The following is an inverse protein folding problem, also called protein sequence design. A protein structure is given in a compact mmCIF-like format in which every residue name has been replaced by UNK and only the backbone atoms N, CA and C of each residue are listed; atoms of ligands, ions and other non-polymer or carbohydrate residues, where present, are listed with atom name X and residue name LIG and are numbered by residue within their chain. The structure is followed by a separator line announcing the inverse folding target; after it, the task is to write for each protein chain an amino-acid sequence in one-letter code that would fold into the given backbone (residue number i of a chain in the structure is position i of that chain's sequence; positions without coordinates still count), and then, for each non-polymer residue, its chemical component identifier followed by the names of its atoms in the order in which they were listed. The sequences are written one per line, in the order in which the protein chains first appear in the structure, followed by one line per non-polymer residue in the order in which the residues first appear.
data_IF_554654021946
#
_entry.id   IF_554654021946
#
_cell.length_a   1.000
_cell.length_b   1.000
_cell.length_c   1.000
_cell.angle_alpha   90.00
_cell.angle_beta   90.00
_cell.angle_gamma   90.00
#
_symmetry.space_group_name_H-M   'P 1'
#
loop_
_entity.id
_entity.type
_entity.pdbx_description
1 polymer ?
#
# COMPACT_ATOMS: atom_id res chain seq x y z
N UNK A 1 14.30 -23.04 -11.07
CA UNK A 1 14.71 -23.43 -9.43
C UNK A 1 14.05 -22.37 -8.28
N UNK A 2 12.53 -23.64 -7.64
CA UNK A 2 12.68 -23.34 -6.30
C UNK A 2 12.33 -22.24 -5.67
N UNK A 3 12.26 -21.00 -5.75
CA UNK A 3 11.65 -19.97 -4.90
C UNK A 3 10.56 -20.29 -4.35
N UNK A 4 9.88 -20.80 -5.34
CA UNK A 4 8.39 -21.37 -4.63
C UNK A 4 7.79 -22.30 -4.10
N UNK A 5 8.34 -23.06 -3.47
CA UNK A 5 8.45 -23.85 -2.32
C UNK A 5 8.35 -23.39 -0.90
N UNK A 6 8.46 -22.19 -0.16
CA UNK A 6 8.40 -21.63 0.68
C UNK A 6 7.16 -21.30 0.96
N UNK A 7 6.28 -20.92 0.51
CA UNK A 7 5.07 -20.24 -0.05
C UNK A 7 3.83 -21.48 1.63
N UNK A 8 4.25 -22.63 1.03
CA UNK A 8 3.71 -23.76 2.33
C UNK A 8 4.13 -23.32 3.89
N UNK A 9 5.93 -23.30 4.14
CA UNK A 9 6.62 -23.16 5.68
C UNK A 9 6.31 -21.64 5.84
N UNK A 10 6.06 -20.70 5.33
CA UNK A 10 5.72 -19.10 5.35
C UNK A 10 4.32 -18.85 5.94
N UNK A 11 3.20 -19.69 5.28
CA UNK A 11 1.87 -20.15 5.62
C UNK A 11 1.54 -20.95 6.74
N UNK A 12 1.85 -22.00 7.15
CA UNK A 12 2.44 -23.06 8.44
C UNK A 12 2.89 -22.13 9.42
N UNK A 13 3.81 -20.93 9.40
CA UNK A 13 4.96 -20.29 10.23
C UNK A 13 3.53 -19.01 10.55
N UNK A 14 2.92 -18.44 9.44
CA UNK A 14 1.92 -17.31 10.09
C UNK A 14 0.74 -17.84 10.75
N UNK A 15 0.92 -19.00 11.23
CA UNK A 15 -0.06 -19.61 12.28
C UNK A 15 0.26 -19.22 13.69
N UNK A 16 1.45 -18.96 13.95
CA UNK A 16 1.93 -17.84 15.06
C UNK A 16 2.08 -16.70 15.14
N UNK A 17 0.93 -15.90 14.70
CA UNK A 17 1.20 -14.47 13.86
C UNK A 17 2.17 -13.72 14.81
N UNK A 18 2.55 -13.85 15.93
CA UNK A 18 3.28 -13.03 16.80
C UNK A 18 5.08 -13.34 16.56
N UNK A 19 5.14 -14.68 16.25
CA UNK A 19 6.76 -14.75 16.15
C UNK A 19 7.05 -14.80 14.58
N UNK A 20 5.89 -14.10 13.21
CA UNK A 20 5.98 -14.19 12.31
C UNK A 20 6.17 -12.56 12.21
N UNK A 21 5.36 -11.90 12.81
CA UNK A 21 5.59 -10.47 13.04
C UNK A 21 6.24 -9.73 13.34
N UNK A 22 7.50 -10.77 14.35
CA UNK A 22 8.49 -10.06 15.06
C UNK A 22 9.70 -10.73 13.65
N UNK A 23 9.67 -11.68 12.64
CA UNK A 23 10.31 -11.99 11.75
C UNK A 23 10.33 -10.78 11.03
N UNK A 24 9.12 -10.46 10.52
CA UNK A 24 8.74 -9.61 9.28
C UNK A 24 9.32 -8.21 9.64
N UNK A 25 9.41 -7.67 11.08
CA UNK A 25 9.86 -6.51 11.34
C UNK A 25 10.98 -6.40 11.90
N UNK A 26 12.06 -7.61 12.04
CA UNK A 26 13.51 -7.57 11.72
C UNK A 26 13.85 -7.86 10.85
N UNK A 27 13.26 -7.70 9.72
CA UNK A 27 13.55 -8.22 8.29
C UNK A 27 13.61 -6.45 7.36
N UNK A 28 12.30 -5.72 8.10
CA UNK A 28 12.16 -4.54 7.82
C UNK A 28 12.55 -3.29 8.16
N UNK A 29 13.61 -3.81 9.12
CA UNK A 29 14.58 -2.84 10.12
C UNK A 29 16.34 -3.50 9.76
N UNK A 30 16.29 -4.54 8.82
CA UNK A 30 17.43 -4.84 8.84
C UNK A 30 18.57 -3.81 7.96
N UNK A 31 20.03 -3.75 8.32
CA UNK A 31 20.89 -3.17 7.79
C UNK A 31 20.97 -3.31 6.40
N UNK A 32 21.08 -4.49 5.65
CA UNK A 32 21.09 -4.38 4.22
C UNK A 32 19.76 -4.61 3.54
N UNK A 33 20.17 -3.62 2.48
CA UNK A 33 18.70 -3.57 1.91
C UNK A 33 18.12 -4.53 0.88
N UNK A 34 18.53 -5.51 1.04
CA UNK A 34 18.12 -6.74 0.27
C UNK A 34 16.69 -7.32 0.95
N UNK A 35 17.27 -7.26 2.32
CA UNK A 35 16.44 -8.04 3.68
C UNK A 35 14.96 -6.90 4.12
N UNK A 36 15.64 -5.44 3.87
CA UNK A 36 14.48 -4.38 3.92
C UNK A 36 13.05 -5.01 2.96
N UNK A 37 13.83 -5.41 1.63
CA UNK A 37 12.96 -5.26 0.42
C UNK A 37 11.91 -6.83 0.51
N UNK A 38 12.42 -7.60 1.03
CA UNK A 38 12.02 -9.27 1.54
C UNK A 38 10.78 -8.51 2.61
N UNK A 39 11.09 -8.25 4.07
CA UNK A 39 10.20 -7.60 4.69
C UNK A 39 9.19 -6.48 4.31
N UNK A 40 8.83 -5.83 3.79
CA UNK A 40 8.24 -5.14 2.94
C UNK A 40 7.71 -5.83 2.27
N UNK A 41 7.54 -7.06 1.49
CA UNK A 41 6.73 -8.19 0.93
C UNK A 41 6.23 -8.92 1.68
N UNK A 42 6.39 -9.44 2.96
CA UNK A 42 6.13 -9.94 3.69
C UNK A 42 5.24 -8.97 4.87
N UNK A 43 4.83 -8.13 4.50
CA UNK A 43 4.36 -6.83 5.17
C UNK A 43 2.88 -7.58 4.42
N UNK A 44 3.03 -6.39 3.02
CA UNK A 44 2.14 -6.89 2.05
C UNK A 44 1.00 -7.68 2.07
N UNK A 45 2.12 -9.03 1.62
CA UNK A 45 1.58 -10.04 0.91
C UNK A 45 0.54 -10.56 2.11
N UNK A 46 1.20 -10.76 3.45
CA UNK A 46 0.62 -11.43 4.09
C UNK A 46 -0.44 -10.48 5.01
N UNK A 47 -0.65 -8.96 5.01
CA UNK A 47 -1.78 -7.72 5.57
C UNK A 47 -1.49 -7.53 7.02
N UNK A 48 0.05 -7.38 7.59
CA UNK A 48 0.39 -7.44 8.49
C UNK A 48 0.26 -6.11 9.06
N UNK A 49 -0.68 -5.02 8.33
CA UNK A 49 -1.11 -4.11 8.81
C UNK A 49 -2.42 -4.18 9.39
N UNK A 50 -3.05 -5.36 9.39
CA UNK A 50 -4.45 -5.42 10.32
C UNK A 50 -4.07 -6.54 11.83
N UNK A 51 -2.44 -6.88 12.16
CA UNK A 51 -1.67 -7.74 13.05
C UNK A 51 -2.46 -5.90 14.19
N UNK A 52 -1.36 -6.28 15.36
CA UNK A 52 -2.20 -5.50 16.66
C UNK A 52 -0.98 -4.75 17.20
N UNK A 53 0.05 -5.28 16.23
CA UNK A 53 1.38 -4.21 16.32
C UNK A 53 1.18 -2.93 16.17
N UNK A 54 1.72 -2.09 17.14
CA UNK A 54 1.69 -0.44 17.46
C UNK A 54 3.25 0.10 17.54
N UNK A 55 4.07 0.16 16.22
CA UNK A 55 5.23 0.69 16.44
C UNK A 55 5.47 2.08 17.39
N UNK A 56 4.26 2.58 18.18
CA UNK A 56 4.39 3.79 18.50
C UNK A 56 4.89 3.19 20.35
N UNK A 57 4.36 1.94 20.78
CA UNK A 57 4.65 1.31 22.00
C UNK A 57 5.43 -0.11 22.29
N UNK A 58 5.46 -0.68 20.85
CA UNK A 58 6.50 -1.56 20.61
C UNK A 58 8.07 -1.78 19.91
N UNK A 59 8.34 -0.15 19.82
CA UNK A 59 9.41 -0.43 19.16
C UNK A 59 9.92 0.79 20.07
N UNK A 60 11.71 0.58 20.53
CA UNK A 60 12.09 2.01 20.73
C UNK A 60 12.63 2.79 19.67
N UNK A 61 12.95 4.15 20.10
CA UNK A 61 13.01 5.57 18.97
C UNK A 61 14.09 5.15 17.81
N UNK A 62 14.94 4.32 17.61
CA UNK A 62 16.04 3.91 16.35
C UNK A 62 15.43 2.95 15.79
N UNK A 63 14.96 2.10 16.04
CA UNK A 63 13.68 0.99 15.17
C UNK A 63 12.49 1.96 14.70
N UNK A 64 12.04 2.63 15.83
CA UNK A 64 10.31 3.41 14.83
C UNK A 64 11.34 4.23 13.75
N UNK A 65 12.19 5.37 14.08
CA UNK A 65 13.30 6.05 12.70
C UNK A 65 13.08 4.83 11.28
N UNK A 66 13.61 3.65 11.95
CA UNK A 66 14.55 3.04 10.96
C UNK A 66 13.00 2.63 9.96
N UNK A 67 12.15 1.65 10.81
CA UNK A 67 10.90 1.40 10.59
C UNK A 67 10.16 2.71 9.54
N UNK A 68 10.20 3.69 10.13
CA UNK A 68 9.65 4.65 9.03
C UNK A 68 10.28 4.97 7.77
N UNK A 69 11.55 4.82 7.52
CA UNK A 69 12.37 4.97 6.92
C UNK A 69 11.97 4.38 5.76
N UNK A 70 11.76 2.77 5.79
CA UNK A 70 12.16 1.72 5.61
C UNK A 70 10.56 1.64 4.76
N UNK A 71 9.83 1.83 5.57
CA UNK A 71 8.25 1.74 4.65
C UNK A 71 7.75 2.51 3.94
N UNK A 72 7.91 3.67 3.71
CA UNK A 72 7.74 4.68 3.10
C UNK A 72 9.23 5.07 1.87
N UNK A 73 10.10 3.87 2.02
CA UNK A 73 11.39 3.80 0.79
C UNK A 73 10.88 3.86 -0.45
N UNK A 74 9.70 2.33 -0.91
CA UNK A 74 9.31 1.94 -1.97
C UNK A 74 7.83 2.08 -2.18
N UNK A 75 7.72 1.15 -3.28
CA UNK A 75 6.12 1.80 -3.87
C UNK A 75 4.50 0.86 -3.28
N UNK A 76 5.02 0.65 -2.00
CA UNK A 76 4.10 -0.38 -1.40
C UNK A 76 2.78 0.81 -1.04
N UNK A 77 1.40 0.21 -1.05
CA UNK A 77 0.26 0.66 -1.18
C UNK A 77 0.34 1.87 -0.03
N UNK A 78 0.49 3.29 0.00
CA UNK A 78 0.14 4.10 1.47
C UNK A 78 -1.83 3.74 2.13
N UNK A 79 -2.48 3.19 1.24
CA UNK A 79 -3.80 3.25 2.55
C UNK A 79 -3.69 1.64 3.40
N UNK A 80 -2.67 0.43 3.21
CA UNK A 80 -1.92 -0.54 4.30
C UNK A 80 -1.13 0.35 5.29
N UNK A 81 0.12 1.19 4.64
CA UNK A 81 1.21 1.42 5.58
C UNK A 81 1.27 2.35 6.40
N UNK A 82 0.55 3.17 5.85
CA UNK A 82 0.50 4.79 6.68
C UNK A 82 -0.50 4.80 7.72
N UNK A 83 -1.07 3.94 7.54
CA UNK A 83 -2.32 3.25 9.18
C UNK A 83 -1.11 3.18 10.39
N UNK A 84 -0.09 2.88 10.15
CA UNK A 84 0.51 1.87 10.97
C UNK A 84 1.59 2.83 11.18
N UNK A 85 2.01 3.87 10.45
CA UNK A 85 3.04 4.91 10.50
C UNK A 85 2.35 6.30 11.38
N UNK A 86 0.95 6.40 11.24
CA UNK A 86 0.43 7.70 11.28
C UNK A 86 0.39 7.79 12.72
N UNK A 87 0.62 6.98 13.84
CA UNK A 87 0.43 7.63 15.27
C UNK A 87 1.77 7.88 15.24
N UNK A 88 2.99 7.45 14.82
CA UNK A 88 4.16 8.18 15.06
C UNK A 88 4.12 9.71 14.72
N UNK A 89 3.80 10.62 14.34
CA UNK A 89 3.26 11.98 14.02
C UNK A 89 2.94 12.57 15.19
N UNK A 90 2.47 11.68 17.01
CA UNK A 90 2.35 12.20 17.79
C UNK A 90 3.04 11.30 19.07
N UNK A 91 4.71 11.08 18.34
CA UNK A 91 5.35 10.10 18.99
C UNK A 91 6.38 11.30 19.88
N UNK A 92 6.29 10.98 21.30
CA UNK A 92 7.33 11.64 22.33
C UNK A 92 8.66 12.09 21.96
N UNK A 93 9.12 11.26 21.00
CA UNK A 93 10.56 11.54 20.39
C UNK A 93 10.42 12.50 19.37
N UNK A 94 10.57 14.13 19.78
CA UNK A 94 11.08 14.66 18.24
C UNK A 94 11.91 14.69 17.46
N UNK A 95 13.13 13.31 17.46
CA UNK A 95 13.59 12.57 16.31
C UNK A 95 12.50 11.90 15.15
N UNK A 96 11.67 10.95 16.33
CA UNK A 96 10.84 10.07 15.32
C UNK A 96 10.20 10.91 14.66
N UNK A 97 9.39 12.03 15.25
CA UNK A 97 8.55 13.20 14.67
C UNK A 97 9.02 13.62 13.42
N UNK A 98 10.38 14.51 13.42
CA UNK A 98 10.89 14.63 12.26
C UNK A 98 11.27 13.97 10.98
N UNK A 99 11.26 12.79 11.70
CA UNK A 99 11.99 11.23 10.12
C UNK A 99 10.81 11.18 10.11
N UNK A 100 9.57 11.04 10.44
CA UNK A 100 8.19 10.56 9.52
C UNK A 100 7.25 11.86 8.72
N UNK A 101 7.94 12.80 9.61
CA UNK A 101 7.46 14.62 8.78
C UNK A 101 8.17 14.85 7.07
N UNK A 102 9.74 14.44 7.40
CA UNK A 102 10.72 14.35 6.20
C UNK A 102 10.31 13.63 5.17
N UNK A 103 9.61 12.31 5.43
CA UNK A 103 9.58 10.95 4.17
C UNK A 103 7.88 11.36 4.21
N UNK A 104 7.37 11.87 4.87
CA UNK A 104 5.91 11.85 4.29
C UNK A 104 5.70 13.02 3.01
N UNK A 105 6.76 14.29 3.24
CA UNK A 105 6.47 14.90 2.14
C UNK A 105 6.86 14.47 0.71
N UNK A 106 7.95 13.73 0.13
CA UNK A 106 8.20 13.54 -1.02
C UNK A 106 7.55 11.72 -1.61
N UNK A 107 6.91 11.33 0.09
CA UNK A 107 5.91 10.93 -0.44
C UNK A 107 4.77 10.82 -0.89
N UNK A 108 3.91 11.99 -0.28
CA UNK A 108 2.87 12.98 -0.95
C UNK A 108 2.79 13.16 -2.25
N UNK A 109 4.23 13.79 -3.02
CA UNK A 109 4.47 13.93 -4.14
C UNK A 109 4.19 12.56 -5.03
N UNK A 110 4.88 11.88 -4.54
CA UNK A 110 5.07 10.06 -5.26
C UNK A 110 3.58 10.54 -5.81
N UNK A 111 2.88 9.58 -4.36
CA UNK A 111 1.16 9.75 -4.38
C UNK A 111 0.44 10.55 -4.73
N UNK A 112 0.80 11.74 -5.52
CA UNK A 112 -0.39 12.82 -6.06
C UNK A 112 -0.90 13.38 -4.72
N UNK A 113 -0.76 13.33 -3.43
CA UNK A 113 -1.73 13.81 -2.82
C UNK A 113 -2.80 12.90 -2.42
N UNK A 114 -2.76 11.60 -2.69
CA UNK A 114 -3.54 10.27 -2.23
C UNK A 114 -3.46 9.94 -1.04
N UNK A 115 -2.20 10.47 -0.36
CA UNK A 115 -1.94 10.31 0.99
C UNK A 115 -3.11 11.38 2.06
N UNK A 116 -3.44 12.28 1.63
CA UNK A 116 -4.60 13.04 2.32
C UNK A 116 -5.71 12.67 2.45
N UNK A 117 -6.31 11.67 1.37
CA UNK A 117 -7.25 10.89 1.89
C UNK A 117 -7.31 9.95 2.49
N UNK A 118 -5.97 9.32 3.15
CA UNK A 118 -5.76 8.02 3.97
C UNK A 118 -5.78 9.59 5.57
N UNK A 119 -5.06 10.86 5.79
CA UNK A 119 -5.56 11.68 6.91
C UNK A 119 -7.21 11.90 7.13
N UNK A 120 -7.68 12.20 5.73
CA UNK A 120 -9.19 12.31 6.02
C UNK A 120 -10.06 10.75 6.51
N UNK A 121 -9.41 9.79 6.26
CA UNK A 121 -10.25 8.73 6.82
C UNK A 121 -10.03 8.38 7.77
N UNK A 122 -8.71 8.49 8.27
CA UNK A 122 -8.54 7.95 9.56
C UNK A 122 -8.83 9.47 10.58
N UNK A 123 -9.40 10.77 10.37
CA UNK A 123 -9.60 11.78 11.05
C UNK A 123 -8.34 12.27 11.67
N UNK A 124 -7.56 12.59 11.30
CA UNK A 124 -6.61 13.11 12.09
C UNK A 124 -6.06 14.43 11.55
N UNK A 125 -6.52 14.86 12.87
CA UNK A 125 -6.01 16.76 12.41
C UNK A 125 -5.13 17.31 13.81
N UNK A 126 -4.02 16.75 13.53
CA UNK A 126 -2.38 17.78 13.57
C UNK A 126 -2.27 18.34 13.41
N UNK A 127 -1.68 19.44 14.28
CA UNK A 127 -0.75 20.61 14.04
C UNK A 127 0.10 20.37 12.33
N UNK A 128 0.99 19.03 12.75
CA UNK A 128 1.64 18.34 11.74
C UNK A 128 1.25 18.12 10.58
N UNK A 129 0.09 17.33 10.62
CA UNK A 129 -0.70 17.48 9.48
C UNK A 129 -1.36 18.29 8.90
N UNK A 130 -1.44 19.48 9.44
CA UNK A 130 -2.29 20.42 8.57
C UNK A 130 -0.93 21.43 7.92
N UNK A 131 0.53 21.42 8.10
CA UNK A 131 1.74 21.78 7.76
C UNK A 131 1.69 20.92 6.52
N UNK A 132 1.45 19.34 6.20
CA UNK A 132 1.26 18.49 4.78
C UNK A 132 0.08 18.93 4.04
N UNK A 133 -0.93 19.56 5.04
CA UNK A 133 -2.01 19.65 4.02
C UNK A 133 -1.63 21.39 3.43
N UNK A 134 -1.32 22.05 4.21
CA UNK A 134 -1.07 22.98 3.48
C UNK A 134 0.29 23.29 2.32
N UNK A 135 0.88 22.39 2.33
CA UNK A 135 2.21 21.59 1.57
C UNK A 135 1.30 21.36 0.40
N UNK A 136 0.36 20.40 0.78
CA UNK A 136 -0.42 19.59 -0.69
C UNK A 136 -1.30 20.90 -1.51
N UNK A 137 -1.99 21.65 -0.33
CA UNK A 137 -2.42 22.89 -1.06
C UNK A 137 -2.23 23.62 -2.09
N UNK A 138 -0.79 24.04 -1.84
CA UNK A 138 0.05 24.78 -2.68
C UNK A 138 0.28 23.82 -4.26
N UNK A 139 0.20 22.59 -4.11
CA UNK A 139 0.33 21.64 -5.18
C UNK A 139 -0.49 21.31 -6.07
N UNK A 140 -1.94 22.04 -5.40
CA UNK A 140 -2.97 20.57 -5.96
C UNK A 140 -3.13 20.76 -7.79
N UNK A 141 -3.02 22.04 -7.78
CA UNK A 141 -3.34 22.93 -9.26
C UNK A 141 -2.24 22.06 -10.13
N UNK A 142 -0.95 21.83 -9.52
CA UNK A 142 -0.28 21.53 -11.06
C UNK A 142 -0.57 19.76 -10.66
N UNK A 143 -1.11 19.36 -9.33
CA UNK A 143 -1.49 17.90 -9.41
C UNK A 143 -2.45 17.72 -10.14
N UNK A 144 -3.21 18.19 -10.44
CA UNK A 144 -5.02 18.50 -11.38
C UNK A 144 -4.62 18.52 -12.59
N UNK A 145 -3.72 19.32 -12.89
CA UNK A 145 -3.01 19.55 -14.49
C UNK A 145 -2.42 18.49 -14.83
N UNK A 146 -1.50 17.55 -13.90
CA UNK A 146 -0.55 16.51 -14.66
C UNK A 146 -1.83 15.31 -14.44
N UNK A 147 -3.02 15.43 -13.98
CA UNK A 147 -3.96 14.37 -13.95
C UNK A 147 -4.83 14.03 -15.43
N UNK A 148 -5.41 15.49 -15.66
CA UNK A 148 -5.66 15.73 -16.77
C UNK A 148 -5.07 15.78 -18.17
N UNK A 149 -3.57 15.48 -18.20
CA UNK A 149 -2.77 14.75 -19.25
C UNK A 149 -3.21 13.37 -19.63
N UNK A 150 -4.03 13.28 -20.52
CA UNK A 150 -4.23 11.58 -21.06
C UNK A 150 -3.01 11.03 -21.51
N UNK A 151 -2.07 11.38 -22.56
CA UNK A 151 -0.94 10.96 -22.17
C UNK A 151 -0.07 10.21 -21.45
N UNK A 152 -0.01 10.75 -19.77
CA UNK A 152 0.19 10.17 -19.07
C UNK A 152 -0.92 8.79 -18.29
N UNK A 153 -1.63 8.88 -18.74
CA UNK A 153 -2.54 7.89 -18.37
C UNK A 153 -1.87 6.33 -19.57
N UNK A 154 -2.02 5.44 -19.00
CA UNK A 154 -1.95 4.06 -19.44
C UNK A 154 -2.94 3.39 -20.46
N UNK A 155 -4.50 3.73 -20.22
CA UNK A 155 -5.50 3.60 -21.05
C UNK A 155 -5.13 4.65 -22.18
N UNK A 156 -4.36 5.13 -22.22
CA UNK A 156 -4.54 6.11 -23.78
C UNK A 156 -2.82 6.22 -23.94
N UNK A 157 -1.98 5.48 -23.38
CA UNK A 157 -0.59 5.77 -24.11
C UNK A 157 -0.12 4.06 -24.41
N UNK A 158 -0.95 3.33 -23.76
CA UNK A 158 -0.56 1.40 -24.08
C UNK A 158 -1.89 0.66 -24.14
N UNK A 159 -2.68 1.14 -24.99
CA UNK A 159 -4.08 0.62 -24.79
C UNK A 159 -4.29 -0.70 -25.08
N UNK A 160 -3.54 -1.41 -25.66
CA UNK A 160 -3.33 -2.74 -26.13
C UNK A 160 -3.17 -3.63 -24.61
N UNK A 161 -1.85 -3.27 -23.92
CA UNK A 161 -1.04 -3.91 -22.62
C UNK A 161 -1.79 -3.31 -21.88
N UNK A 162 -2.30 -2.28 -21.49
CA UNK A 162 -3.09 -2.49 -20.59
C UNK A 162 -4.90 -3.00 -20.39
N UNK A 163 -5.02 -3.10 -21.38
CA UNK A 163 -6.69 -3.95 -21.79
C UNK A 163 -6.26 -5.85 -21.15
N UNK A 164 -5.09 -6.22 -21.98
CA UNK A 164 -4.11 -7.18 -21.70
C UNK A 164 -4.18 -7.59 -19.79
N UNK A 165 -3.81 -6.49 -19.88
CA UNK A 165 -3.30 -6.54 -17.96
C UNK A 165 -4.78 -6.41 -17.27
N UNK A 166 -5.45 -5.77 -18.00
CA UNK A 166 -7.10 -5.43 -17.40
C UNK A 166 -7.99 -7.23 -17.03
N UNK A 167 -7.77 -7.41 -18.81
CA UNK A 167 -8.62 -8.71 -18.80
C UNK A 167 -7.87 -9.99 -17.62
N UNK A 168 -6.67 -10.09 -17.79
CA UNK A 168 -5.99 -11.01 -16.84
C UNK A 168 -6.39 -10.51 -15.59
N UNK A 169 -6.20 -9.43 -14.81
CA UNK A 169 -6.35 -8.85 -13.64
C UNK A 169 -7.96 -9.56 -13.18
N UNK A 170 -8.69 -9.43 -14.16
CA UNK A 170 -10.09 -9.63 -13.66
C UNK A 170 -10.43 -10.89 -13.94
N UNK A 171 -9.69 -12.10 -15.05
CA UNK A 171 -10.09 -13.34 -14.86
C UNK A 171 -9.30 -14.35 -13.46
N UNK A 172 -8.22 -13.16 -12.91
CA UNK A 172 -7.58 -13.96 -11.63
C UNK A 172 -9.03 -13.18 -10.72
N UNK A 173 -9.22 -12.37 -10.32
CA UNK A 173 -10.10 -11.90 -9.34
C UNK A 173 -11.34 -12.92 -9.56
N UNK A 174 -11.17 -13.60 -10.76
CA UNK A 174 -12.50 -14.01 -10.42
C UNK A 174 -12.74 -15.72 -10.32
N UNK A 175 -11.27 -15.95 -10.64
CA UNK A 175 -10.82 -17.48 -9.97
C UNK A 175 -10.57 -17.13 -8.06
N UNK A 176 -9.88 -15.71 -7.90
CA UNK A 176 -9.80 -15.83 -6.48
C UNK A 176 -11.37 -15.64 -5.93
N UNK A 177 -12.03 -15.01 -6.39
CA UNK A 177 -14.10 -15.52 -6.07
C UNK A 177 -14.66 -16.33 -5.90
N UNK A 178 -14.38 -17.50 -6.98
CA UNK A 178 -14.96 -18.84 -6.97
C UNK A 178 -13.97 -19.99 -5.88
N UNK A 179 -12.86 -19.52 -5.65
CA UNK A 179 -12.13 -19.82 -4.95
C UNK A 179 -12.46 -19.76 -3.28
N UNK A 180 -12.76 -18.52 -3.00
CA UNK A 180 -13.35 -18.43 -1.62
C UNK A 180 -14.74 -18.63 -1.60
N UNK A 181 -15.72 -18.55 -2.37
CA UNK A 181 -17.23 -18.96 -2.73
C UNK A 181 -17.05 -20.88 -2.61
N UNK A 182 -15.54 -21.62 -3.00
CA UNK A 182 -15.66 -22.70 -2.46
C UNK A 182 -15.21 -23.46 -0.78
N UNK A 183 -14.71 -22.57 -0.26
CA UNK A 183 -13.51 -22.27 1.45
C UNK A 183 -14.93 -22.07 2.07
N UNK A 184 -16.17 -21.29 1.55
CA UNK A 184 -17.15 -20.82 2.82
C UNK A 184 -16.89 -20.19 3.85
N UNK A 185 -15.82 -18.90 4.00
CA UNK A 185 -15.54 -18.31 4.64
C UNK A 185 -15.88 -17.09 3.72
N UNK A 186 -16.37 -16.41 3.43
CA UNK A 186 -16.57 -15.31 2.62
C UNK A 186 -17.03 -13.96 3.57
N UNK A 187 -16.09 -12.95 3.70
CA UNK A 187 -15.52 -11.73 3.59
C UNK A 187 -16.83 -10.81 3.37
N UNK A 188 -17.26 -11.33 2.33
CA UNK A 188 -18.64 -10.60 1.27
C UNK A 188 -19.71 -11.41 2.02
N UNK A 189 -20.10 -12.29 2.28
CA UNK A 189 -21.34 -13.13 3.09
C UNK A 189 -21.69 -12.20 3.99
N UNK A 190 -20.89 -11.31 5.03
CA UNK A 190 -21.29 -10.47 5.91
C UNK A 190 -21.41 -8.94 5.70
N UNK A 191 -21.39 -8.46 4.44
CA UNK A 191 -21.06 -7.25 4.28
C UNK A 191 -22.25 -7.45 3.11
N UNK A 192 -23.02 -7.90 2.14
CA UNK A 192 -23.69 -8.15 1.31
C UNK A 192 -24.91 -9.39 1.26
N UNK A 193 -25.79 -8.71 1.07
CA UNK A 193 -27.04 -9.28 1.02
C UNK A 193 -27.34 -10.47 -0.11
N UNK A 194 -27.01 -11.80 0.11
CA UNK A 194 -27.07 -12.52 -1.22
C UNK A 194 -28.88 -12.08 -2.04
N UNK A 195 -28.78 -12.05 -3.45
CA UNK A 195 -30.17 -11.88 -3.85
C UNK A 195 -29.68 -12.54 -5.07
N UNK A 196 -31.18 -12.91 -5.39
CA UNK A 196 -31.19 -14.31 -6.79
C UNK A 196 -31.27 -12.87 -8.13
N UNK A 197 -30.53 -13.47 -8.99
CA UNK A 197 -30.40 -12.48 -10.11
C UNK A 197 -31.28 -13.08 -11.11
N UNK A 198 -31.82 -12.27 -11.59
CA UNK A 198 -32.96 -12.46 -12.88
C UNK A 198 -31.92 -11.79 -14.34
N UNK A 199 -32.24 -12.75 -15.42
CA UNK A 199 -31.56 -12.69 -16.48
C UNK A 199 -31.65 -11.41 -17.24
N UNK A 200 -30.30 -10.47 -16.96
CA UNK A 200 -30.30 -9.22 -17.03
C UNK A 200 -29.21 -8.56 -16.25
N UNK A 201 -28.73 -9.36 -15.29
CA UNK A 201 -27.41 -8.25 -14.36
C UNK A 201 -28.23 -7.33 -13.36
N UNK A 202 -29.20 -7.24 -12.55
CA UNK A 202 -29.94 -6.89 -11.36
C UNK A 202 -31.13 -7.79 -10.87
N UNK A 203 -30.91 -7.32 -9.83
CA UNK A 203 -31.98 -7.96 -8.68
C UNK A 203 -33.30 -7.45 -8.25
N UNK A 204 -34.28 -7.72 -8.85
CA UNK A 204 -35.86 -7.12 -8.33
C UNK A 204 -36.10 -6.97 -6.42
N UNK A 205 -36.32 -5.93 -6.43
CA UNK A 205 -36.64 -6.02 -5.11
C UNK A 205 -38.70 -5.89 -4.86
N UNK A 206 -39.22 -5.82 -3.61
CA UNK A 206 -40.23 -6.69 -3.47
C UNK A 206 -41.02 -5.69 -3.88
N UNK A 207 -41.03 -4.61 -4.29
CA UNK A 207 -42.03 -3.42 -4.70
C UNK A 207 -42.11 -4.12 -6.37
N UNK A 208 -40.96 -5.09 -6.82
CA UNK A 208 -40.74 -5.39 -8.61
C UNK A 208 -39.63 -4.39 -9.41
N UNK A 209 -39.16 -3.42 -8.50
CA UNK A 209 -37.90 -2.42 -9.73
C UNK A 209 -37.23 -3.39 -9.54
N UNK A 210 -36.05 -3.21 -10.87
CA UNK A 210 -34.93 -3.71 -10.96
C UNK A 210 -33.93 -2.70 -10.60
N UNK A 211 -33.27 -3.40 -9.36
CA UNK A 211 -31.54 -2.53 -9.06
C UNK A 211 -30.84 -3.76 -9.60
N UNK A 212 -29.71 -2.65 -10.18
CA UNK A 212 -28.57 -2.61 -11.13
C UNK A 212 -27.23 -3.38 -9.99
N UNK A 213 -26.51 -4.08 -10.28
CA UNK A 213 -25.60 -4.78 -9.19
C UNK A 213 -24.54 -3.38 -9.32
N UNK A 214 -23.96 -3.18 -8.07
CA UNK A 214 -23.16 -2.24 -7.98
C UNK A 214 -22.00 -2.49 -8.36
N UNK A 215 -21.45 -2.17 -9.33
CA UNK A 215 -20.15 -2.24 -10.25
C UNK A 215 -18.66 -2.23 -8.62
N UNK A 216 -18.70 -2.98 -8.21
CA UNK A 216 -17.65 -3.25 -7.59
C UNK A 216 -16.14 -2.62 -8.06
N UNK A 217 -16.10 -1.65 -8.04
CA UNK A 217 -14.82 -0.48 -8.63
C UNK A 217 -13.56 -0.74 -7.45
N UNK A 218 -11.91 -1.36 -7.80
CA UNK A 218 -11.41 -1.71 -6.53
C UNK A 218 -9.98 -0.67 -7.47
N UNK A 219 -9.75 0.38 -7.09
CA UNK A 219 -8.85 1.70 -7.79
C UNK A 219 -7.71 1.97 -6.03
N UNK A 220 -6.76 1.20 -6.73
CA UNK A 220 -5.32 1.17 -6.35
C UNK A 220 -4.65 2.11 -6.11
N UNK A 221 -4.18 3.22 -5.60
CA UNK A 221 -3.67 4.37 -5.66
C UNK A 221 -2.08 3.49 -6.01
N UNK A 222 -1.72 4.01 -6.97
CA UNK A 222 -0.30 4.15 -7.99
C UNK A 222 0.59 5.35 -8.07
N UNK A 223 1.84 4.89 -7.94
CA UNK A 223 3.13 6.16 -7.68
C UNK A 223 2.89 6.66 -9.50
N UNK A 224 2.27 7.66 -9.65
CA UNK A 224 2.47 8.26 -10.93
C UNK A 224 3.44 8.44 -11.57
N UNK A 225 4.62 8.74 -11.06
CA UNK A 225 5.79 9.58 -11.38
C UNK A 225 7.23 7.76 -11.57
N UNK A 226 6.49 6.97 -11.21
CA UNK A 226 7.26 5.77 -11.45
C UNK A 226 7.43 4.88 -13.28
N UNK A 227 6.07 5.36 -13.60
CA UNK A 227 5.79 5.43 -14.77
C UNK A 227 6.07 6.33 -15.70
N UNK A 228 6.69 7.42 -15.18
CA UNK A 228 7.83 8.65 -16.30
C UNK A 228 8.93 8.33 -15.87
N UNK A 229 9.51 7.10 -15.22
CA UNK A 229 10.85 7.06 -15.07
C UNK A 229 11.99 6.54 -16.15
N UNK A 230 12.90 7.84 -16.84
CA UNK A 230 13.70 6.50 -17.67
C UNK A 230 14.40 5.45 -17.40
N UNK A 231 15.03 4.39 -17.79
CA UNK A 231 15.52 3.03 -17.45
C UNK A 231 16.92 3.56 -16.33
N UNK A 232 17.24 4.64 -16.26
CA UNK A 232 18.57 5.04 -16.03
C UNK A 232 18.23 5.70 -14.60
N UNK A 233 16.93 6.41 -14.35
CA UNK A 233 16.46 6.44 -13.37
C UNK A 233 15.83 5.41 -12.34
N UNK A 234 15.12 4.70 -13.16
CA UNK A 234 14.93 3.46 -12.66
C UNK A 234 16.09 2.57 -11.93
N UNK A 235 16.97 2.44 -12.33
CA UNK A 235 18.10 1.50 -12.05
C UNK A 235 18.38 2.24 -10.86
N UNK A 236 18.97 3.69 -11.18
CA UNK A 236 19.41 4.70 -9.57
C UNK A 236 18.75 4.54 -8.52
N UNK A 237 17.08 4.46 -8.63
CA UNK A 237 16.05 4.18 -7.81
C UNK A 237 16.13 2.89 -6.85
N UNK A 238 16.76 1.15 -7.85
CA UNK A 238 16.53 0.21 -7.15
C UNK A 238 17.93 -0.39 -6.51
N UNK A 239 18.90 0.54 -7.02
CA UNK A 239 19.97 0.73 -6.45
C UNK A 239 20.27 0.98 -5.07
N UNK A 240 19.37 2.32 -4.89
CA UNK A 240 19.02 3.35 -3.65
C UNK A 240 18.26 2.38 -2.23
N UNK A 241 17.33 1.17 -3.22
CA UNK A 241 16.19 0.67 -2.42
C UNK A 241 17.10 -0.50 -2.09
N UNK A 242 17.98 -1.22 -2.64
CA UNK A 242 18.99 -1.98 -2.03
C UNK A 242 20.16 -1.55 -1.14
N UNK A 243 20.64 -0.18 -1.31
CA UNK A 243 21.51 0.12 -0.93
C UNK A 243 21.66 -0.33 0.83
N UNK A 244 22.80 -0.57 1.22
CA UNK A 244 23.09 -1.04 2.59
C UNK A 244 23.05 0.47 3.94
N UNK A 245 22.42 -0.05 4.61
CA UNK A 245 22.21 1.40 5.66
C UNK A 245 24.10 1.90 6.17
N UNK A 246 24.89 0.68 6.42
CA UNK A 246 25.96 0.85 6.68
C UNK A 246 26.93 1.55 5.85
N UNK A 247 26.73 1.19 4.70
CA UNK A 247 27.14 2.31 3.71
C UNK A 247 26.89 3.70 3.46
N UNK A 248 25.77 3.76 4.00
CA UNK A 248 25.03 5.80 3.95
C UNK A 248 25.70 6.10 5.62
N UNK A 249 26.20 5.58 6.62
CA UNK A 249 26.46 5.87 7.52
C UNK A 249 27.97 6.24 7.35
N UNK A 250 28.58 6.02 6.66
CA UNK A 250 30.05 6.56 6.52
C UNK A 250 30.96 5.76 7.31
N UNK A 251 30.42 4.56 7.84
CA UNK A 251 31.33 4.03 8.69
C UNK A 251 31.66 2.31 7.57
N UNK A 252 33.25 2.84 6.81
CA UNK A 252 34.03 2.48 6.78
C UNK A 252 35.66 2.37 7.32
#
# INVERSE_FOLDING_TARGET
MDILTMKGCLSSFQKNSDDFLKFALSFIIHPKGIYRVVGRRLWDDYHLEFSEFNPQKDLDEIPQCLFIISMLQDYGNPETRLPKLLPLIESDSTRVRNVIMNRLVPYLDDYMGHVIKVFDKLNINNEHVIKIRKYYDQRVDAIEKRRAIKELSPKYSYVIEYKEAMNTQKLYWQQQMKEAEKNNESFLNNIMTKVLLARGGGWRDDSGNIQHLGCIKISVPSRQLVQSMTPMEQNEWINELLKDWNETAGNN
#
